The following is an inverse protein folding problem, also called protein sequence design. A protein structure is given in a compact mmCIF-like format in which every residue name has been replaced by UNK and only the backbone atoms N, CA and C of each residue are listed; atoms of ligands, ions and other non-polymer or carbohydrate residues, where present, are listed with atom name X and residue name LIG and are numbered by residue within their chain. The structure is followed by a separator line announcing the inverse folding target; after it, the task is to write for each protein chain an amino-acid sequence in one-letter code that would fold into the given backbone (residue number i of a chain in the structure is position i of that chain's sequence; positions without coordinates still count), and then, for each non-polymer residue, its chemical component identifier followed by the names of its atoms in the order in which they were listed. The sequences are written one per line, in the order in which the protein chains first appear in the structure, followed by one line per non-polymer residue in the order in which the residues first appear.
data_IF_457121032644
#
_entry.id   IF_457121032644
#
_cell.length_a   1.000
_cell.length_b   1.000
_cell.length_c   1.000
_cell.angle_alpha   90.00
_cell.angle_beta   90.00
_cell.angle_gamma   90.00
#
_symmetry.space_group_name_H-M   'P 1'
#
loop_
_entity.id
_entity.type
_entity.pdbx_description
1 polymer ?
#
# COMPACT_ATOMS: atom_id res chain seq x y z
N UNK A 1 -0.05 -7.65 -3.69
CA UNK A 1 0.76 -8.51 -4.05
C UNK A 1 -0.34 -10.00 -3.71
N UNK A 2 -0.53 -10.04 -2.20
CA UNK A 2 -1.34 -11.55 -1.75
C UNK A 2 -2.56 -11.65 -2.59
N UNK A 3 -3.47 -10.55 -2.95
CA UNK A 3 -4.84 -11.00 -3.73
C UNK A 3 -4.09 -11.16 -5.28
N UNK A 4 -3.33 -10.61 -5.86
CA UNK A 4 -3.01 -10.86 -7.11
C UNK A 4 -2.05 -12.35 -7.59
N UNK A 5 -1.37 -12.97 -6.53
CA UNK A 5 -0.38 -13.90 -7.37
C UNK A 5 -0.74 -15.16 -5.90
N UNK A 6 -2.03 -14.77 -4.99
CA UNK A 6 -2.10 -16.02 -3.87
C UNK A 6 -1.16 -15.97 -2.79
N UNK A 7 -1.61 -17.00 -2.06
CA UNK A 7 -0.20 -17.29 -0.65
C UNK A 7 0.50 -18.06 -0.96
N UNK A 8 1.14 -18.07 -2.35
CA UNK A 8 2.42 -19.24 -2.22
C UNK A 8 3.37 -17.97 -2.30
N UNK A 9 4.41 -18.32 -0.70
CA UNK A 9 5.89 -17.63 -0.73
C UNK A 9 6.44 -16.67 -1.76
N UNK A 10 6.67 -18.13 -2.51
CA UNK A 10 7.57 -18.02 -3.46
C UNK A 10 7.58 -17.45 -4.72
N UNK A 11 5.80 -17.36 -5.19
CA UNK A 11 5.70 -15.71 -5.90
C UNK A 11 5.45 -14.54 -5.13
N UNK A 12 4.64 -14.74 -4.26
CA UNK A 12 3.93 -13.95 -3.03
C UNK A 12 5.49 -12.90 -2.85
N UNK A 13 7.24 -13.16 -2.55
CA UNK A 13 8.07 -12.54 -1.71
C UNK A 13 8.45 -11.58 -2.87
N UNK A 14 8.82 -11.79 -4.06
CA UNK A 14 9.53 -11.32 -5.02
C UNK A 14 8.04 -10.46 -5.51
N UNK A 15 7.20 -10.57 -5.85
CA UNK A 15 6.02 -9.52 -6.08
C UNK A 15 5.43 -8.55 -5.38
N UNK A 16 5.35 -8.65 -3.96
CA UNK A 16 5.38 -8.09 -2.87
C UNK A 16 6.48 -6.61 -2.91
N UNK A 17 8.09 -7.30 -3.34
CA UNK A 17 9.43 -7.02 -3.50
C UNK A 17 9.01 -5.59 -4.19
N UNK A 18 8.87 -6.18 -5.32
CA UNK A 18 8.55 -4.93 -6.75
C UNK A 18 7.44 -4.15 -6.34
N UNK A 19 5.96 -4.93 -6.36
CA UNK A 19 4.94 -3.79 -5.84
C UNK A 19 5.10 -3.00 -4.91
N UNK A 20 6.10 -3.36 -3.92
CA UNK A 20 6.18 -2.35 -2.82
C UNK A 20 7.27 -1.23 -2.94
N UNK A 21 8.16 -1.55 -3.66
CA UNK A 21 9.47 -1.03 -4.35
C UNK A 21 9.12 0.35 -5.50
N UNK A 22 7.84 0.24 -6.16
CA UNK A 22 7.60 0.56 -7.19
C UNK A 22 6.93 2.02 -6.73
N UNK A 23 5.83 1.26 -5.43
CA UNK A 23 5.02 2.23 -5.01
C UNK A 23 5.67 3.11 -3.89
N UNK A 24 6.36 2.70 -3.16
CA UNK A 24 7.36 3.66 -2.29
C UNK A 24 8.23 4.89 -3.31
N UNK A 25 8.81 4.41 -4.17
CA UNK A 25 9.37 5.52 -5.01
C UNK A 25 8.48 6.67 -5.79
N UNK A 26 7.52 6.13 -6.07
CA UNK A 26 6.35 6.86 -6.44
C UNK A 26 6.12 7.82 -5.66
N UNK A 27 5.49 7.34 -4.10
CA UNK A 27 4.86 8.01 -2.79
C UNK A 27 5.83 9.28 -2.71
N UNK A 28 7.39 8.99 -2.89
CA UNK A 28 8.86 9.34 -2.36
C UNK A 28 8.62 10.65 -3.34
N UNK A 29 8.57 10.03 -4.84
CA UNK A 29 8.57 11.35 -5.87
C UNK A 29 7.48 12.66 -5.86
N UNK A 30 6.15 12.15 -5.26
CA UNK A 30 4.98 12.60 -5.10
C UNK A 30 5.01 13.64 -3.71
N UNK A 31 6.10 13.34 -2.56
CA UNK A 31 5.99 14.07 -1.57
C UNK A 31 7.10 15.10 -2.14
N UNK A 32 8.23 14.90 -2.57
CA UNK A 32 9.27 15.83 -3.22
C UNK A 32 8.61 17.14 -4.23
N UNK A 33 7.43 16.74 -4.96
CA UNK A 33 6.92 17.16 -6.34
C UNK A 33 5.81 18.77 -5.98
N UNK A 34 5.08 18.13 -5.06
CA UNK A 34 3.70 18.42 -4.62
C UNK A 34 3.97 20.01 -3.88
N UNK A 35 4.75 19.64 -2.86
CA UNK A 35 4.82 20.95 -2.04
C UNK A 35 6.48 21.69 -2.19
N UNK A 36 7.03 21.72 -2.98
CA UNK A 36 8.28 22.76 -3.10
C UNK A 36 8.37 23.97 -2.63
N UNK A 37 9.29 24.51 -2.14
CA UNK A 37 10.22 23.88 -1.07
C UNK A 37 9.95 22.60 0.36
N UNK A 38 8.80 22.63 0.84
CA UNK A 38 8.20 22.12 1.72
C UNK A 38 8.32 20.73 1.40
N UNK A 39 8.68 19.77 2.18
CA UNK A 39 9.13 17.74 2.08
C UNK A 39 8.26 17.55 2.60
N UNK A 40 6.84 17.02 2.11
CA UNK A 40 5.84 16.10 2.60
C UNK A 40 6.28 14.96 3.19
N UNK A 41 6.38 14.62 4.11
CA UNK A 41 6.93 12.94 4.72
C UNK A 41 5.98 12.20 3.95
N UNK A 42 6.94 10.91 3.49
CA UNK A 42 6.18 10.24 2.86
C UNK A 42 5.35 9.43 3.55
N UNK A 43 5.33 9.37 4.80
CA UNK A 43 3.94 8.96 5.73
C UNK A 43 3.06 9.48 5.84
N UNK A 44 2.65 10.69 5.22
CA UNK A 44 1.85 11.17 4.84
C UNK A 44 0.89 10.45 3.87
N UNK A 45 1.90 10.43 2.59
CA UNK A 45 1.62 10.02 1.30
C UNK A 45 1.30 8.44 1.58
N UNK A 46 1.46 7.76 2.07
CA UNK A 46 1.71 6.53 2.10
C UNK A 46 0.21 6.13 2.56
N UNK A 47 0.01 7.11 3.97
CA UNK A 47 -0.90 6.83 5.48
C UNK A 47 -2.49 6.98 4.84
N UNK A 48 -2.67 7.62 3.14
CA UNK A 48 -3.21 8.48 2.51
C UNK A 48 -4.13 7.13 1.49
N UNK A 49 -3.60 6.02 1.27
CA UNK A 49 -3.95 4.77 1.02
C UNK A 49 -3.33 3.51 1.57
N UNK A 50 -3.37 3.38 2.21
CA UNK A 50 -2.53 2.29 3.25
C UNK A 50 -4.08 2.24 4.36
N UNK A 51 -4.68 3.82 5.33
CA UNK A 51 -5.77 4.09 5.88
C UNK A 51 -7.29 3.26 4.98
N UNK A 52 -7.39 3.76 3.91
CA UNK A 52 -8.66 3.16 3.30
C UNK A 52 -8.21 2.02 2.94
N UNK A 53 -7.38 1.64 2.26
CA UNK A 53 -7.02 -0.34 2.01
C UNK A 53 -6.97 -0.51 3.33
N UNK A 54 -7.10 -0.46 4.30
CA UNK A 54 -7.30 -1.32 5.89
C UNK A 54 -8.84 -1.20 5.77
N UNK A 55 -9.17 -0.36 5.89
CA UNK A 55 -10.71 -0.21 6.48
C UNK A 55 -11.16 -1.03 5.29
N UNK A 56 -11.37 -0.88 3.92
CA UNK A 56 -11.67 -1.65 3.07
C UNK A 56 -11.66 -3.52 3.39
N UNK A 57 -10.39 -3.63 3.74
CA UNK A 57 -10.36 -4.91 4.09
C UNK A 57 -10.83 -5.67 5.28
N UNK A 58 -11.23 -4.51 6.63
CA UNK A 58 -11.53 -5.00 7.83
C UNK A 58 -13.23 -5.20 7.24
N UNK A 59 -13.78 -4.19 6.49
CA UNK A 59 -15.05 -3.93 6.63
C UNK A 59 -15.47 -5.38 5.96
N UNK A 60 -14.28 -6.29 4.64
CA UNK A 60 -14.87 -7.52 4.40
C UNK A 60 -14.58 -8.83 5.14
N UNK A 61 -13.83 -8.46 6.22
CA UNK A 61 -13.55 -9.27 7.24
C UNK A 61 -14.58 -9.46 8.11
N UNK A 62 -15.08 -8.44 8.87
CA UNK A 62 -16.73 -8.18 9.49
C UNK A 62 -17.47 -9.21 8.59
N UNK A 63 -18.12 -8.95 7.44
CA UNK A 63 -19.19 -9.53 6.29
C UNK A 63 -18.82 -11.41 6.25
N UNK A 64 -17.60 -11.63 6.50
CA UNK A 64 -17.45 -12.89 6.53
C UNK A 64 -16.98 -13.31 7.81
N UNK A 65 -17.35 -13.02 9.05
CA UNK A 65 -17.36 -13.39 9.77
C UNK A 65 -18.58 -13.26 10.89
N UNK A 66 -20.32 -12.40 10.59
CA UNK A 66 -20.93 -12.51 10.02
C UNK A 66 -21.79 -13.37 9.68
N UNK A 67 -20.93 -14.32 8.64
CA UNK A 67 -22.06 -15.64 8.53
C UNK A 67 -21.41 -16.46 8.25
#
# INVERSE_FOLDING_TARGET
ARALVGPNHRRLVPAAAFLGAAFLVFADGLGRMLFYPVEIPIGVITSLVGAPFFLLLLRRKQKEMWR
#
